data_IF_455539087545
#
_entry.id   IF_455539087545
#
_cell.length_a   1.000
_cell.length_b   1.000
_cell.length_c   1.000
_cell.angle_alpha   90.00
_cell.angle_beta   90.00
_cell.angle_gamma   90.00
#
_symmetry.space_group_name_H-M   'P 1'
#
loop_
_entity.id
_entity.type
_entity.pdbx_description
1 polymer ?
#
# COMPACT_ATOMS: atom_id res chain seq x y z
N UNK A 1 12.73 -17.93 41.88
CA UNK A 1 13.47 -18.57 41.19
C UNK A 1 14.55 -18.99 41.22
N UNK A 2 14.57 -20.43 41.16
CA UNK A 2 15.69 -21.35 41.64
C UNK A 2 17.24 -20.89 40.60
N UNK A 3 18.48 -21.49 41.06
CA UNK A 3 19.46 -20.71 40.14
C UNK A 3 19.47 -21.80 38.83
N UNK A 4 19.16 -22.93 38.77
CA UNK A 4 18.52 -24.02 37.78
C UNK A 4 18.13 -23.37 36.70
N UNK A 5 16.71 -22.86 36.95
CA UNK A 5 15.77 -21.98 36.36
C UNK A 5 16.68 -21.01 35.56
N UNK A 6 17.47 -19.86 36.31
CA UNK A 6 17.96 -19.15 35.73
C UNK A 6 19.07 -19.62 34.45
N UNK A 7 19.41 -20.89 34.84
CA UNK A 7 20.64 -21.57 33.93
C UNK A 7 20.21 -21.89 32.43
N UNK A 8 18.93 -22.42 33.04
CA UNK A 8 17.84 -23.42 32.12
C UNK A 8 17.43 -21.62 30.66
N UNK A 9 16.82 -21.02 31.08
CA UNK A 9 16.60 -19.74 30.34
C UNK A 9 18.25 -19.03 29.47
N UNK A 10 19.25 -19.10 30.46
CA UNK A 10 20.26 -17.94 30.16
C UNK A 10 21.00 -18.75 28.66
N UNK A 11 20.98 -20.38 29.22
CA UNK A 11 21.99 -21.39 28.26
C UNK A 11 21.20 -22.87 28.42
N UNK A 12 19.92 -22.74 28.75
CA UNK A 12 19.21 -24.41 28.62
C UNK A 12 18.04 -24.20 27.42
N UNK A 13 17.27 -25.16 27.16
CA UNK A 13 16.32 -25.03 25.90
C UNK A 13 15.20 -24.25 26.28
N UNK A 14 15.25 -23.01 26.90
CA UNK A 14 14.21 -21.78 27.15
C UNK A 14 15.09 -21.11 26.49
N UNK A 15 16.41 -20.83 25.73
CA UNK A 15 17.01 -19.99 25.47
C UNK A 15 16.71 -19.20 24.15
N UNK A 16 16.27 -17.72 24.07
CA UNK A 16 15.11 -17.22 23.23
C UNK A 16 16.21 -17.11 21.75
N UNK A 17 16.21 -17.88 20.77
CA UNK A 17 16.30 -17.52 19.29
C UNK A 17 16.53 -16.29 19.16
N UNK A 18 17.81 -15.90 18.25
CA UNK A 18 17.79 -14.32 17.46
C UNK A 18 16.54 -14.17 17.04
N UNK A 19 15.51 -12.93 17.66
CA UNK A 19 14.07 -12.63 16.86
C UNK A 19 14.75 -11.48 15.68
N UNK A 20 14.50 -11.63 14.92
CA UNK A 20 14.29 -10.19 14.11
C UNK A 20 13.25 -9.11 14.46
N UNK A 21 14.22 -7.64 14.63
CA UNK A 21 12.94 -6.92 15.09
C UNK A 21 12.41 -6.38 14.19
N UNK A 22 11.01 -7.01 13.85
CA UNK A 22 10.01 -6.85 12.50
C UNK A 22 9.64 -5.62 12.50
N UNK A 23 9.43 -5.12 14.04
CA UNK A 23 8.80 -3.57 13.82
C UNK A 23 8.92 -2.48 13.49
N UNK A 24 11.03 -2.53 13.34
CA UNK A 24 11.71 -1.77 12.68
C UNK A 24 11.88 -1.60 11.12
N UNK A 25 11.86 -2.80 10.72
CA UNK A 25 11.32 -3.28 9.26
C UNK A 25 9.65 -2.49 8.42
N UNK A 26 8.71 -2.81 9.58
CA UNK A 26 7.51 -2.41 9.41
C UNK A 26 7.36 -0.74 9.41
N UNK A 27 8.08 -0.05 10.17
CA UNK A 27 7.96 1.17 10.27
C UNK A 27 8.59 1.72 9.23
N UNK A 28 10.23 1.39 8.68
CA UNK A 28 10.76 1.47 8.26
C UNK A 28 10.06 1.42 6.14
N UNK A 29 9.39 0.13 6.57
CA UNK A 29 8.71 0.21 4.98
C UNK A 29 7.40 1.05 4.89
N UNK A 30 6.74 1.56 6.42
CA UNK A 30 5.75 2.54 6.26
C UNK A 30 6.36 4.13 5.70
N UNK A 31 7.42 4.08 6.35
CA UNK A 31 8.03 5.55 5.90
C UNK A 31 8.52 5.70 4.73
N UNK A 32 8.72 4.35 4.12
CA UNK A 32 9.34 3.93 2.34
C UNK A 32 7.76 4.70 1.58
N UNK A 33 7.09 3.83 2.05
CA UNK A 33 5.76 3.77 0.89
C UNK A 33 5.22 5.39 1.41
N UNK A 34 5.01 6.04 2.43
CA UNK A 34 4.54 7.40 2.26
C UNK A 34 5.37 8.43 1.94
N UNK A 35 7.12 8.02 1.38
CA UNK A 35 7.82 9.06 0.88
C UNK A 35 7.37 8.85 -0.69
N UNK A 36 7.50 7.42 -0.97
CA UNK A 36 7.20 6.93 -2.54
C UNK A 36 5.70 7.62 -2.77
N UNK A 37 4.96 7.75 -2.43
CA UNK A 37 3.44 7.96 -2.44
C UNK A 37 3.69 9.60 -2.52
N UNK A 38 4.10 10.03 -1.83
CA UNK A 38 4.28 11.65 -1.34
C UNK A 38 5.31 12.42 -2.67
N UNK A 39 6.28 11.66 -3.32
CA UNK A 39 6.67 11.82 -4.48
C UNK A 39 6.14 11.43 -6.13
N UNK A 40 5.22 10.49 -5.34
CA UNK A 40 4.79 10.58 -6.79
C UNK A 40 3.21 11.53 -6.92
N UNK A 41 2.47 11.77 -5.49
CA UNK A 41 1.77 12.86 -5.41
C UNK A 41 2.12 14.25 -6.51
N UNK A 42 3.43 14.23 -5.49
CA UNK A 42 4.06 15.78 -5.92
C UNK A 42 4.62 15.86 -7.47
N UNK A 43 4.82 14.85 -8.27
CA UNK A 43 5.31 14.68 -9.47
C UNK A 43 3.62 14.97 -10.12
N UNK A 44 3.14 14.24 -9.90
CA UNK A 44 1.24 14.18 -10.40
C UNK A 44 1.04 15.55 -10.67
N UNK A 45 1.17 15.88 -9.70
CA UNK A 45 0.58 17.63 -9.21
C UNK A 45 1.26 18.69 -10.87
N UNK A 46 2.45 18.63 -10.21
CA UNK A 46 3.48 19.25 -11.28
C UNK A 46 2.87 18.60 -12.64
N UNK A 47 2.98 17.50 -13.36
CA UNK A 47 2.44 17.00 -14.43
C UNK A 47 1.58 17.56 -15.11
N UNK A 48 0.14 17.79 -14.18
CA UNK A 48 -0.93 17.96 -14.78
C UNK A 48 -0.89 19.64 -15.04
N UNK A 49 -0.08 20.58 -13.90
CA UNK A 49 0.02 21.88 -14.41
C UNK A 49 0.83 22.09 -15.96
N UNK A 50 1.62 20.97 -16.40
CA UNK A 50 2.93 20.86 -17.58
C UNK A 50 1.87 20.34 -18.57
N UNK A 51 0.39 19.84 -18.18
CA UNK A 51 -0.34 19.26 -19.42
C UNK A 51 0.64 18.13 -20.19
N UNK A 52 2.25 17.45 -19.80
CA UNK A 52 2.82 16.91 -20.51
C UNK A 52 2.48 14.81 -19.90
N UNK A 53 1.42 14.65 -18.67
CA UNK A 53 1.25 13.04 -18.64
C UNK A 53 0.06 13.49 -18.21
N UNK A 54 -0.86 12.71 -18.88
CA UNK A 54 -2.60 12.99 -18.75
C UNK A 54 -2.53 11.42 -18.09
N UNK A 55 -1.62 10.71 -17.96
CA UNK A 55 -1.88 9.40 -17.24
C UNK A 55 -1.47 9.44 -15.47
N UNK A 56 -0.09 10.56 -15.51
CA UNK A 56 -0.17 11.05 -13.82
C UNK A 56 -1.29 11.98 -13.32
N UNK A 57 -1.68 12.95 -14.27
CA UNK A 57 -2.44 14.14 -13.67
C UNK A 57 -4.24 13.35 -13.21
N UNK A 58 -3.88 12.31 -13.64
CA UNK A 58 -6.27 11.59 -13.59
C UNK A 58 -6.09 11.65 -11.51
N UNK A 59 -7.13 12.14 -11.32
CA UNK A 59 -7.64 12.16 -10.05
C UNK A 59 -8.15 10.40 -9.47
N UNK A 60 -7.47 10.05 -8.83
CA UNK A 60 -7.60 8.18 -7.70
C UNK A 60 -6.32 7.50 -8.27
N UNK A 61 -5.33 7.68 -9.40
CA UNK A 61 -4.23 7.08 -9.88
C UNK A 61 -3.33 7.08 -8.62
N UNK A 62 -2.85 8.04 -7.55
CA UNK A 62 -2.23 8.09 -6.12
C UNK A 62 -2.66 6.54 -5.44
N UNK A 63 -4.27 6.88 -5.03
CA UNK A 63 -4.82 5.78 -4.53
C UNK A 63 -4.30 4.66 -5.26
N UNK A 64 -4.91 3.95 -6.32
CA UNK A 64 -4.26 2.83 -7.22
C UNK A 64 -3.05 2.66 -6.98
N UNK A 65 -1.98 3.67 -7.16
CA UNK A 65 -0.88 3.52 -6.52
C UNK A 65 -0.19 2.43 -5.35
N UNK A 66 -1.25 3.28 -4.61
CA UNK A 66 -0.82 3.22 -2.93
C UNK A 66 -1.06 1.69 -2.82
N UNK A 67 -2.41 0.90 -3.43
CA UNK A 67 -2.38 -0.53 -3.36
C UNK A 67 -1.95 -1.80 -4.22
N UNK A 68 -1.36 -1.30 -4.88
CA UNK A 68 0.36 -1.83 -5.64
C UNK A 68 1.22 -1.69 -4.94
N UNK A 69 2.26 -1.04 -4.43
CA UNK A 69 2.70 -0.61 -3.82
C UNK A 69 3.00 -1.28 -2.40
N UNK A 70 2.03 -0.73 -1.55
CA UNK A 70 1.35 -2.00 -0.42
C UNK A 70 1.46 -3.50 -0.54
N UNK A 71 0.97 -3.62 -1.33
CA UNK A 71 0.60 -4.97 -1.78
C UNK A 71 1.92 -5.85 -1.85
N UNK A 72 2.76 -4.87 -2.99
CA UNK A 72 4.08 -5.28 -2.55
C UNK A 72 4.57 -5.84 -1.28
N UNK A 73 4.86 -4.42 -1.08
CA UNK A 73 5.74 -4.37 0.21
C UNK A 73 5.53 -5.78 1.57
N UNK A 74 3.80 -5.69 1.60
CA UNK A 74 3.28 -6.57 1.81
C UNK A 74 4.43 -8.36 1.90
N UNK A 75 4.11 -8.44 0.58
CA UNK A 75 4.37 -9.63 -0.56
C UNK A 75 6.06 -10.22 0.46
N UNK A 76 6.72 -8.39 0.16
CA UNK A 76 8.52 -8.68 0.39
C UNK A 76 8.97 -8.65 2.20
N UNK A 77 8.03 -8.54 2.92
CA UNK A 77 8.47 -8.27 4.31
C UNK A 77 7.67 -9.80 4.94
N UNK A 78 6.48 -10.25 4.74
CA UNK A 78 6.53 -11.52 4.34
C UNK A 78 7.66 -12.88 4.21
N UNK A 79 7.67 -12.62 3.25
CA UNK A 79 9.26 -13.28 2.63
C UNK A 79 10.29 -13.14 3.35
N UNK A 80 10.41 -12.15 4.29
CA UNK A 80 11.31 -11.74 5.01
C UNK A 80 11.17 -12.65 6.89
N UNK A 81 9.82 -13.00 6.72
CA UNK A 81 8.97 -13.24 8.33
C UNK A 81 9.33 -14.82 7.71
N UNK A 82 9.81 -15.82 7.44
CA UNK A 82 10.06 -17.19 7.83
C UNK A 82 9.31 -17.54 8.40
N UNK A 83 8.76 -17.16 9.67
CA UNK A 83 8.06 -17.97 10.80
C UNK A 83 7.18 -17.59 10.67
N UNK A 84 5.94 -17.37 10.06
CA UNK A 84 4.74 -18.01 9.92
C UNK A 84 4.04 -19.45 9.75
N UNK A 85 3.43 -20.00 9.91
CA UNK A 85 2.49 -21.27 9.42
C UNK A 85 1.90 -21.26 8.36
N UNK A 86 2.34 -22.10 7.38
CA UNK A 86 1.89 -22.37 6.37
C UNK A 86 0.37 -22.36 6.03
N UNK A 87 -0.39 -21.45 5.60
CA UNK A 87 -2.28 -21.85 6.31
C UNK A 87 -2.65 -22.60 4.58
N UNK A 88 -3.55 -23.47 5.04
CA UNK A 88 -4.22 -24.15 4.00
C UNK A 88 -5.89 -23.75 3.75
N UNK A 89 -6.03 -22.60 3.71
CA UNK A 89 -6.75 -22.12 2.88
C UNK A 89 -7.55 -22.06 1.87
N UNK A 90 -8.89 -21.97 1.92
CA UNK A 90 -9.67 -21.92 0.33
C UNK A 90 -9.36 -21.13 -0.55
N UNK A 91 -9.47 -19.99 0.15
CA UNK A 91 -9.03 -19.00 -0.53
C UNK A 91 -7.64 -18.56 -1.10
N UNK A 92 -6.88 -19.32 -0.92
CA UNK A 92 -5.53 -19.53 -1.16
C UNK A 92 -4.65 -19.43 -2.75
N UNK A 93 -4.11 -18.96 -3.25
CA UNK A 93 -3.99 -18.85 -4.58
C UNK A 93 -3.30 -19.79 -4.68
N UNK A 94 -1.96 -20.33 -4.22
CA UNK A 94 -1.15 -21.24 -4.17
C UNK A 94 -0.95 -21.96 -2.88
N UNK A 95 -0.98 -23.39 -2.77
CA UNK A 95 -0.23 -24.26 -1.45
C UNK A 95 0.94 -24.15 -1.66
N UNK A 96 0.88 -23.44 -0.24
CA UNK A 96 2.20 -23.45 0.54
C UNK A 96 2.58 -21.49 0.43
N UNK A 97 1.61 -20.72 0.00
CA UNK A 97 1.54 -19.32 0.56
C UNK A 97 1.29 -18.77 1.65
N UNK A 98 1.71 -18.20 2.51
CA UNK A 98 1.36 -17.76 3.97
C UNK A 98 0.26 -16.06 3.44
N UNK A 99 -0.63 -15.85 4.40
CA UNK A 99 -2.03 -15.23 4.51
C UNK A 99 -1.51 -13.79 3.58
N UNK A 100 -0.27 -13.28 4.20
CA UNK A 100 0.13 -11.73 3.82
C UNK A 100 -0.05 -11.76 2.63
N UNK A 101 1.01 -13.05 1.61
CA UNK A 101 1.31 -12.85 0.61
C UNK A 101 0.19 -12.67 -0.25
N UNK A 102 -0.83 -14.01 -0.03
CA UNK A 102 -1.98 -13.55 -0.78
C UNK A 102 -3.16 -12.62 -0.55
N UNK A 103 -2.85 -11.59 0.19
CA UNK A 103 -3.13 -10.66 0.66
C UNK A 103 -2.38 -9.29 -0.22
N UNK A 104 -0.97 -9.68 -0.58
CA UNK A 104 -0.41 -8.98 -1.00
C UNK A 104 -0.58 -8.95 -2.77
N UNK A 105 -0.68 -10.18 -3.25
CA UNK A 105 -1.22 -10.33 -4.77
C UNK A 105 -2.38 -9.52 -4.77
N UNK A 106 -4.10 -10.08 -4.06
CA UNK A 106 -4.73 -9.17 -4.15
C UNK A 106 -5.07 -7.97 -4.15
N UNK A 107 -4.10 -7.06 -3.30
CA UNK A 107 -4.03 -6.28 -3.21
C UNK A 107 -3.56 -4.70 -4.37
N UNK A 108 -1.78 -5.79 -5.05
CA UNK A 108 -1.84 -5.76 -6.10
C UNK A 108 -2.80 -5.42 -7.54
N UNK A 109 -3.47 -6.34 -7.72
CA UNK A 109 -4.10 -6.88 -8.71
C UNK A 109 -5.75 -6.03 -8.89
N UNK A 110 -6.05 -5.50 -7.69
CA UNK A 110 -6.83 -4.71 -7.73
C UNK A 110 -6.46 -3.20 -7.57
N UNK A 111 -5.48 -2.69 -6.70
CA UNK A 111 -4.65 -1.92 -7.24
C UNK A 111 -4.23 -1.36 -8.93
N UNK A 112 -4.21 -2.56 -9.53
CA UNK A 112 -3.47 -2.28 -11.42
C UNK A 112 -5.27 -2.35 -11.93
N UNK A 113 -6.53 -3.46 -11.30
CA UNK A 113 -7.73 -3.02 -12.16
C UNK A 113 -8.28 -1.15 -11.76
N UNK A 114 -8.10 -0.85 -10.24
CA UNK A 114 -8.09 0.80 -10.24
C UNK A 114 -7.43 1.82 -10.81
N UNK A 115 -6.48 1.41 -11.49
CA UNK A 115 -5.42 2.05 -12.20
C UNK A 115 -6.05 2.19 -13.40
N UNK A 116 -6.27 1.00 -14.36
CA UNK A 116 -7.13 0.59 -15.35
C UNK A 116 -8.45 1.44 -15.35
N UNK A 117 -9.23 1.40 -14.21
CA UNK A 117 -10.45 2.24 -14.38
C UNK A 117 -10.27 3.82 -14.47
N UNK A 118 -9.41 4.30 -13.38
CA UNK A 118 -9.02 5.90 -13.34
C UNK A 118 -8.29 6.25 -14.39
N UNK A 119 -7.54 5.34 -15.45
CA UNK A 119 -6.84 5.63 -16.46
C UNK A 119 -7.96 6.12 -17.41
N UNK A 120 -9.22 5.03 -17.76
CA UNK A 120 -10.51 5.03 -18.45
C UNK A 120 -11.64 6.17 -18.23
N UNK A 121 -11.73 6.52 -16.88
CA UNK A 121 -12.90 7.26 -16.44
C UNK A 121 -12.06 8.72 -17.01
N UNK A 122 -12.86 9.36 -17.68
CA UNK A 122 -12.59 10.74 -18.53
C UNK A 122 -12.63 12.36 -17.00
N UNK A 123 -12.28 13.34 -16.79
CA UNK A 123 -12.53 13.78 -15.90
C UNK A 123 -14.40 14.11 -16.05
N UNK A 124 -15.18 14.18 -15.26
CA UNK A 124 -16.42 14.75 -14.83
C UNK A 124 -16.17 16.23 -15.59
N UNK A 125 -16.85 16.84 -16.57
CA UNK A 125 -16.95 17.77 -16.48
C UNK A 125 -17.38 18.83 -15.35
N UNK A 126 -16.80 19.00 -14.33
CA UNK A 126 -17.49 19.90 -13.31
C UNK A 126 -18.71 20.46 -14.17
N UNK A 127 -19.84 20.47 -14.20
CA UNK A 127 -20.32 22.02 -14.87
C UNK A 127 -20.39 22.90 -13.11
N UNK A 128 -19.28 24.49 -13.49
CA UNK A 128 -19.57 25.40 -12.79
C UNK A 128 -21.08 26.33 -13.28
N UNK A 129 -21.28 25.99 -12.17
CA UNK A 129 -23.01 26.63 -12.14
C UNK A 129 -22.73 27.81 -11.97
N UNK A 130 -22.15 28.93 -12.49
CA UNK A 130 -21.60 30.10 -12.37
C UNK A 130 -21.86 30.71 -13.55
N UNK A 131 -23.57 30.44 -14.10
CA UNK A 131 -23.88 31.80 -15.38
C UNK A 131 -25.11 31.71 -15.06
N UNK A 132 -25.84 32.50 -13.78
CA UNK A 132 -26.72 32.68 -13.74
C UNK A 132 -26.83 34.24 -12.71
N UNK A 133 -25.31 35.62 -13.01
CA UNK A 133 -26.10 36.36 -12.46
C UNK A 133 -26.61 37.48 -13.60
N UNK A 134 -28.38 36.88 -13.53
CA UNK A 134 -29.17 37.83 -14.12
C UNK A 134 -28.88 38.82 -13.94
N UNK A 135 -28.23 39.74 -15.29
CA UNK A 135 -28.71 40.99 -14.96
C UNK A 135 -29.64 41.30 -15.63
N UNK A 136 -30.59 42.37 -14.31
CA UNK A 136 -31.95 42.55 -14.54
C UNK A 136 -31.36 44.18 -14.76
N UNK A 137 -32.38 44.14 -15.91
CA UNK A 137 -32.00 45.89 -16.66
C UNK A 137 -32.64 46.77 -15.81
N UNK A 138 -32.26 47.73 -15.51
CA UNK A 138 -32.45 48.96 -15.29
C UNK A 138 -33.37 49.51 -16.14
N UNK A 139 -34.86 49.56 -15.69
CA UNK A 139 -35.70 50.98 -16.50
C UNK A 139 -36.93 50.71 -15.15
#
# INVERSE_FOLDING_TARGET
MTDEQKYQVARGNYRCLPVHPTQLYSSANAVMLCLVLYLFWRRSQKAASQNYNKILSKPGSTFALMFIIYGVMRFLIEYLRDDNPFEQAWWIIYRGGTVSQNLGIYMVVVGVLLMALFQKMSPGKIQTGLSKKKELPRK
#
